data_IF_328978437439
#
_entry.id   IF_328978437439
#
_cell.length_a   1.000
_cell.length_b   1.000
_cell.length_c   1.000
_cell.angle_alpha   90.00
_cell.angle_beta   90.00
_cell.angle_gamma   90.00
#
_symmetry.space_group_name_H-M   'P 1'
#
loop_
_entity.id
_entity.type
_entity.pdbx_description
1 polymer ?
#
# COMPACT_ATOMS: atom_id res chain seq x y z
N UNK A 1 15.00 17.24 -1.22
CA UNK A 1 14.68 17.79 -3.18
C UNK A 1 15.44 16.53 -3.55
N UNK A 2 16.87 16.42 -3.46
CA UNK A 2 17.54 15.34 -4.59
C UNK A 2 17.45 14.09 -4.36
N UNK A 3 16.55 13.52 -3.46
CA UNK A 3 16.34 11.83 -3.34
C UNK A 3 15.24 12.16 -3.59
N UNK A 4 14.05 12.87 -3.57
CA UNK A 4 13.11 12.10 -4.31
C UNK A 4 12.47 13.15 -6.02
N UNK A 5 13.29 13.67 -6.47
CA UNK A 5 13.57 14.49 -7.48
C UNK A 5 12.87 15.41 -7.43
N UNK A 6 12.75 16.45 -6.30
CA UNK A 6 11.51 17.30 -6.22
C UNK A 6 12.46 18.55 -7.17
N UNK A 7 11.13 19.05 -7.75
CA UNK A 7 11.42 20.30 -9.25
C UNK A 7 10.21 21.14 -8.21
N UNK A 8 10.25 22.05 -8.42
CA UNK A 8 9.20 23.54 -8.42
C UNK A 8 9.39 24.82 -9.20
N UNK A 9 8.22 24.92 -9.56
CA UNK A 9 7.68 25.86 -10.62
C UNK A 9 8.19 27.55 -10.66
N UNK A 10 8.27 27.80 -9.04
CA UNK A 10 8.86 28.92 -9.15
C UNK A 10 9.33 28.91 -7.25
N UNK A 11 10.13 30.33 -6.79
CA UNK A 11 10.65 30.30 -5.50
C UNK A 11 9.43 30.27 -4.33
N UNK A 12 8.90 31.07 -4.75
CA UNK A 12 7.29 30.89 -3.84
C UNK A 12 6.98 29.78 -3.43
N UNK A 13 6.86 28.60 -4.65
CA UNK A 13 5.84 27.46 -4.26
C UNK A 13 7.72 26.67 -3.51
N UNK A 14 8.50 26.70 -3.82
CA UNK A 14 9.66 26.30 -3.38
C UNK A 14 9.72 26.33 -1.65
N UNK A 15 9.48 27.85 -1.54
CA UNK A 15 9.59 28.64 0.18
C UNK A 15 8.50 28.07 0.97
N UNK A 16 6.82 27.77 0.17
CA UNK A 16 5.95 27.31 0.51
C UNK A 16 6.44 25.73 1.24
N UNK A 17 6.78 25.07 0.02
CA UNK A 17 7.64 23.38 0.36
C UNK A 17 8.45 23.07 1.02
N UNK A 18 9.04 23.96 1.56
CA UNK A 18 9.96 23.94 2.73
C UNK A 18 9.57 24.24 3.82
N UNK A 19 8.35 25.08 4.08
CA UNK A 19 7.74 25.58 5.17
C UNK A 19 6.64 24.24 5.98
N UNK A 20 5.94 23.56 4.62
CA UNK A 20 5.50 22.24 5.02
C UNK A 20 6.34 21.04 5.72
N UNK A 21 7.52 21.58 4.66
CA UNK A 21 8.78 20.16 4.86
C UNK A 21 8.84 20.11 6.66
N UNK A 22 9.43 21.76 7.07
CA UNK A 22 9.94 21.91 8.27
C UNK A 22 9.30 21.09 9.51
N UNK A 23 7.83 22.02 9.08
CA UNK A 23 6.59 21.46 9.71
C UNK A 23 6.65 19.90 10.22
N UNK A 24 6.68 19.12 9.14
CA UNK A 24 6.16 17.91 9.31
C UNK A 24 7.90 17.12 10.23
N UNK A 25 8.86 17.41 9.52
CA UNK A 25 9.96 17.18 10.24
C UNK A 25 10.16 17.31 12.03
N UNK A 26 9.50 18.79 12.24
CA UNK A 26 9.23 19.12 14.06
C UNK A 26 8.33 17.77 14.58
N UNK A 27 6.82 17.61 13.49
CA UNK A 27 5.96 16.29 14.17
C UNK A 27 6.34 15.17 13.85
N UNK A 28 7.60 14.99 13.12
CA UNK A 28 8.31 13.13 12.93
C UNK A 28 9.09 13.39 14.60
N UNK A 29 9.79 14.31 14.40
CA UNK A 29 10.85 14.31 15.63
C UNK A 29 9.89 14.79 17.05
N UNK A 30 8.99 14.85 17.51
CA UNK A 30 8.20 15.48 18.57
C UNK A 30 7.21 13.95 18.45
N UNK A 31 6.63 13.20 17.95
CA UNK A 31 5.91 11.82 17.58
C UNK A 31 7.20 10.87 18.31
N UNK A 32 8.46 10.58 17.36
CA UNK A 32 9.18 9.64 17.96
C UNK A 32 9.67 9.96 19.23
N UNK A 33 9.60 11.37 19.66
CA UNK A 33 10.40 11.36 21.19
C UNK A 33 9.63 11.15 22.01
N UNK A 34 8.02 11.40 21.83
CA UNK A 34 7.43 11.23 23.04
C UNK A 34 6.99 9.41 23.48
N UNK A 35 7.30 8.43 22.51
CA UNK A 35 7.31 7.29 23.20
C UNK A 35 5.91 6.85 23.18
N UNK A 36 6.01 5.21 23.43
CA UNK A 36 4.66 4.44 24.10
C UNK A 36 4.23 4.44 22.92
N UNK A 37 4.61 4.03 21.80
CA UNK A 37 3.96 3.63 20.22
C UNK A 37 4.82 2.60 19.89
N UNK A 38 3.95 1.71 18.76
CA UNK A 38 4.44 0.81 18.49
C UNK A 38 4.83 0.78 16.81
N UNK A 39 4.81 1.92 16.68
CA UNK A 39 5.41 2.57 15.18
C UNK A 39 6.08 3.99 15.43
N UNK A 40 6.96 3.94 14.61
CA UNK A 40 7.54 5.31 14.68
C UNK A 40 7.52 6.36 12.90
N UNK A 41 7.72 7.64 12.99
CA UNK A 41 7.51 8.08 11.62
C UNK A 41 8.90 8.68 10.85
N UNK A 42 9.46 8.38 9.91
CA UNK A 42 10.35 8.93 9.36
C UNK A 42 9.90 10.00 7.97
N UNK A 43 10.95 10.55 7.64
CA UNK A 43 10.93 11.48 6.20
C UNK A 43 11.08 10.56 5.38
N UNK A 44 9.87 11.23 4.50
CA UNK A 44 9.70 10.11 2.98
C UNK A 44 9.18 11.26 1.96
N UNK A 45 8.96 10.68 0.29
CA UNK A 45 8.49 11.36 -0.36
C UNK A 45 7.17 12.35 -0.20
N UNK A 46 6.76 12.14 0.84
CA UNK A 46 5.11 13.13 1.13
C UNK A 46 5.40 14.27 1.93
N UNK A 47 7.17 14.50 2.46
CA UNK A 47 7.13 14.96 3.80
C UNK A 47 7.21 16.86 3.63
N UNK A 48 7.16 16.81 2.19
CA UNK A 48 6.67 18.76 1.83
C UNK A 48 4.89 18.01 1.43
N UNK A 49 4.24 17.88 1.50
CA UNK A 49 2.64 18.36 1.10
C UNK A 49 2.34 18.35 2.35
N UNK A 50 0.85 18.82 2.79
CA UNK A 50 -0.18 18.98 3.45
C UNK A 50 -0.87 17.64 3.59
N UNK A 51 -1.44 17.14 5.19
CA UNK A 51 -2.43 16.13 5.03
C UNK A 51 -3.72 16.33 3.38
N UNK A 52 -4.05 17.35 3.68
CA UNK A 52 -4.68 17.61 2.56
C UNK A 52 -4.85 17.17 1.25
N UNK A 53 -3.43 17.53 0.60
CA UNK A 53 -2.74 17.45 -0.92
C UNK A 53 -2.64 15.70 -1.04
N UNK A 54 -2.35 15.38 0.33
CA UNK A 54 -1.92 13.59 -0.13
C UNK A 54 -3.21 13.45 -0.05
N UNK A 55 -4.55 13.63 0.63
CA UNK A 55 -5.73 12.77 0.54
C UNK A 55 -5.90 13.19 -0.72
N UNK A 56 -6.43 14.20 -1.26
CA UNK A 56 -6.72 14.27 -2.83
C UNK A 56 -6.26 13.89 -3.70
N UNK A 57 -5.04 13.95 -3.71
CA UNK A 57 -4.24 13.22 -4.82
C UNK A 57 -3.93 11.89 -4.69
N UNK A 58 -4.47 10.89 -3.62
CA UNK A 58 -4.14 9.76 -3.47
C UNK A 58 -5.19 8.49 -3.02
N UNK A 59 -5.73 9.35 -2.06
CA UNK A 59 -7.12 8.50 -1.89
C UNK A 59 -8.49 8.97 -2.80
N UNK A 60 -8.34 7.88 -3.53
CA UNK A 60 -9.96 8.08 -4.79
C UNK A 60 -10.45 6.99 -4.51
N UNK A 61 -10.68 6.27 -3.56
CA UNK A 61 -11.45 5.20 -3.20
C UNK A 61 -12.92 5.71 -2.42
N UNK A 62 -14.30 5.69 -3.77
CA UNK A 62 -15.56 6.15 -3.39
C UNK A 62 -16.23 4.91 -2.42
N UNK A 63 -16.37 5.37 -1.26
CA UNK A 63 -17.40 4.20 -1.05
C UNK A 63 -18.67 4.09 -1.35
N UNK A 64 -18.83 2.73 -1.76
CA UNK A 64 -20.15 2.76 -2.60
C UNK A 64 -20.96 2.37 -1.27
N UNK A 65 -22.65 3.15 -1.16
CA UNK A 65 -23.36 3.18 -0.17
C UNK A 65 -24.36 1.13 0.28
N UNK A 66 -23.91 0.82 -1.37
CA UNK A 66 -24.63 -0.85 -1.26
C UNK A 66 -23.46 -1.74 -0.68
N UNK A 67 -24.48 -2.11 0.61
CA UNK A 67 -23.89 -3.44 1.30
C UNK A 67 -23.91 -4.53 0.02
N UNK A 68 -22.84 -5.15 -0.04
CA UNK A 68 -22.31 -6.42 -0.63
C UNK A 68 -22.68 -7.00 -0.23
N UNK A 69 -24.02 -8.24 -0.28
CA UNK A 69 -24.29 -9.43 0.17
C UNK A 69 -23.04 -10.31 0.45
N UNK A 70 -22.10 -10.47 1.35
CA UNK A 70 -20.96 -11.51 1.61
C UNK A 70 -21.62 -12.90 1.66
N UNK A 71 -21.34 -13.21 0.50
CA UNK A 71 -21.57 -14.20 0.48
C UNK A 71 -20.37 -15.47 1.34
N UNK A 72 -21.49 -16.39 1.96
CA UNK A 72 -20.78 -17.18 3.45
C UNK A 72 -18.88 -17.10 2.74
N UNK A 73 -18.02 -17.25 3.88
CA UNK A 73 -16.98 -17.75 3.37
C UNK A 73 -16.93 -19.24 3.69
N UNK A 74 -16.26 -19.97 2.23
CA UNK A 74 -16.28 -21.58 2.51
C UNK A 74 -15.20 -22.05 2.60
N UNK A 75 -14.95 -22.12 3.89
CA UNK A 75 -13.92 -23.05 4.02
C UNK A 75 -13.72 -24.72 3.47
N UNK A 76 -12.70 -25.34 2.99
CA UNK A 76 -12.67 -26.56 2.73
C UNK A 76 -11.81 -27.18 3.79
N UNK A 77 -12.15 -27.59 4.71
CA UNK A 77 -10.95 -28.39 6.36
C UNK A 77 -9.79 -27.77 6.48
N UNK A 78 -9.77 -26.45 6.92
CA UNK A 78 -8.27 -25.86 6.93
C UNK A 78 -8.32 -26.76 8.81
N UNK A 79 -7.54 -27.62 8.85
CA UNK A 79 -7.83 -28.19 9.98
C UNK A 79 -6.39 -27.84 10.94
N UNK A 80 -5.34 -26.99 10.32
CA UNK A 80 -4.30 -26.45 10.89
C UNK A 80 -4.07 -25.19 10.02
N UNK A 81 -3.71 -23.90 11.09
CA UNK A 81 -2.71 -22.77 10.89
C UNK A 81 -2.10 -22.57 11.38
N UNK A 82 -0.48 -22.16 10.87
CA UNK A 82 0.24 -21.26 11.57
C UNK A 82 0.01 -20.13 12.17
N UNK A 83 0.34 -19.70 13.12
CA UNK A 83 0.47 -18.65 14.01
C UNK A 83 1.01 -17.31 13.33
N UNK A 84 1.70 -17.38 12.20
CA UNK A 84 2.19 -16.52 11.53
C UNK A 84 1.82 -16.98 9.85
N UNK A 85 1.71 -16.20 8.92
CA UNK A 85 1.48 -16.30 7.88
C UNK A 85 2.10 -14.90 6.72
N UNK A 86 3.40 -15.20 6.24
CA UNK A 86 3.65 -13.85 4.95
C UNK A 86 3.45 -14.68 3.77
N UNK A 87 2.55 -14.13 2.53
CA UNK A 87 2.50 -14.52 1.56
C UNK A 87 3.55 -14.34 0.44
N UNK A 88 4.52 -12.90 0.75
CA UNK A 88 5.63 -12.38 0.46
C UNK A 88 6.74 -14.26 0.82
N UNK A 89 7.01 -14.84 1.67
CA UNK A 89 7.60 -15.65 1.62
C UNK A 89 7.42 -17.16 0.69
N UNK A 90 5.97 -16.75 0.11
CA UNK A 90 5.58 -17.75 -0.33
C UNK A 90 5.64 -18.10 -2.20
N UNK A 91 6.21 -16.26 -1.84
CA UNK A 91 6.63 -16.18 -3.32
C UNK A 91 5.09 -15.48 -4.53
N UNK A 92 4.20 -15.35 -3.35
CA UNK A 92 2.73 -14.92 -4.45
C UNK A 92 2.77 -13.44 -4.29
N UNK A 93 3.53 -12.50 -3.66
CA UNK A 93 2.84 -11.23 -3.70
C UNK A 93 4.59 -10.60 -4.49
N UNK A 94 3.89 -9.70 -5.45
CA UNK A 94 4.40 -8.67 -6.54
C UNK A 94 5.73 -7.39 -5.90
N UNK A 95 6.43 -7.11 -6.93
CA UNK A 95 7.14 -5.73 -6.50
C UNK A 95 6.26 -4.88 -6.08
N UNK A 96 6.56 -3.75 -5.03
CA UNK A 96 5.85 -2.63 -4.78
C UNK A 96 5.93 -1.63 -5.51
N UNK A 97 4.41 -1.45 -6.14
CA UNK A 97 4.25 -0.38 -7.21
C UNK A 97 3.78 1.02 -6.31
N UNK A 98 4.08 2.14 -7.51
CA UNK A 98 3.39 3.70 -6.78
C UNK A 98 2.86 3.68 -7.93
N UNK A 99 1.64 4.42 -6.95
CA UNK A 99 0.15 5.10 -7.86
C UNK A 99 0.51 6.61 -8.40
N UNK A 100 1.91 7.21 -7.74
CA UNK A 100 1.88 8.65 -8.46
C UNK A 100 0.61 9.13 -7.73
N UNK A 101 0.67 10.60 -8.19
CA UNK A 101 -0.68 11.28 -7.84
C UNK A 101 -2.27 11.36 -8.08
N UNK A 102 -2.16 9.97 -8.85
CA UNK A 102 -3.32 8.93 -9.08
C UNK A 102 -4.39 8.81 -8.01
N UNK A 103 -5.55 8.95 -7.83
CA UNK A 103 -6.31 8.30 -6.45
C UNK A 103 -6.83 7.09 -7.08
N UNK A 104 -6.06 6.13 -7.25
CA UNK A 104 -6.10 5.03 -8.11
C UNK A 104 -5.92 3.84 -7.12
N UNK A 105 -5.82 3.68 -6.00
CA UNK A 105 -5.34 3.29 -4.70
C UNK A 105 -6.22 2.02 -4.50
N UNK A 106 -7.59 2.07 -5.09
CA UNK A 106 -8.39 0.82 -5.11
C UNK A 106 -8.15 -0.06 -6.61
N UNK A 107 -7.67 0.07 -7.25
CA UNK A 107 -7.06 -0.29 -8.54
C UNK A 107 -5.87 -1.40 -8.06
N UNK A 108 -5.15 -0.47 -7.30
CA UNK A 108 -3.45 -1.49 -7.33
C UNK A 108 -4.04 -2.25 -6.37
N UNK A 109 -5.02 -2.26 -5.62
CA UNK A 109 -5.29 -3.29 -4.08
C UNK A 109 -6.23 -4.26 -5.33
N UNK A 110 -7.13 -4.25 -5.97
CA UNK A 110 -7.55 -5.28 -6.48
C UNK A 110 -6.72 -5.97 -7.69
N UNK A 111 -5.65 -5.25 -8.38
CA UNK A 111 -4.68 -5.93 -9.26
C UNK A 111 -3.82 -6.72 -8.19
N UNK A 112 -3.35 -6.35 -7.51
CA UNK A 112 -2.70 -6.97 -6.35
C UNK A 112 -3.23 -8.20 -5.69
N UNK A 113 -4.33 -7.85 -5.36
CA UNK A 113 -5.36 -9.27 -4.74
C UNK A 113 -5.53 -10.64 -6.31
N UNK A 114 -5.70 -9.70 -7.03
CA UNK A 114 -5.66 -10.57 -9.13
C UNK A 114 -4.20 -11.35 -8.75
N UNK A 115 -3.34 -10.83 -8.88
CA UNK A 115 -1.91 -11.41 -9.03
C UNK A 115 -1.56 -12.57 -8.29
N UNK A 116 -1.80 -11.98 -6.51
CA UNK A 116 -2.14 -13.03 -5.23
C UNK A 116 -2.58 -14.27 -5.92
N UNK A 117 -3.90 -13.84 -6.21
CA UNK A 117 -5.02 -15.27 -6.34
C UNK A 117 -4.26 -15.91 -8.06
N UNK A 118 -4.11 -15.43 -8.85
CA UNK A 118 -3.35 -16.41 -10.03
C UNK A 118 -2.31 -17.38 -9.27
N UNK A 119 -0.94 -16.54 -8.62
CA UNK A 119 0.22 -17.33 -8.29
C UNK A 119 0.08 -18.13 -7.45
N UNK A 120 -1.32 -18.49 -6.88
CA UNK A 120 -1.41 -19.85 -5.84
C UNK A 120 -2.06 -20.85 -7.19
N UNK A 121 -3.11 -20.43 -8.02
CA UNK A 121 -3.81 -21.28 -8.98
C UNK A 121 -2.60 -21.88 -9.72
N UNK A 122 -1.38 -21.22 -10.16
CA UNK A 122 -0.63 -21.85 -10.96
C UNK A 122 0.47 -22.74 -9.59
N UNK A 123 0.42 -22.47 -8.80
CA UNK A 123 1.23 -23.71 -8.13
C UNK A 123 0.73 -24.58 -7.63
N UNK A 124 -0.79 -24.49 -7.33
CA UNK A 124 -1.46 -25.67 -6.86
C UNK A 124 -1.74 -26.29 -7.85
N UNK A 125 -2.20 -25.76 -9.01
CA UNK A 125 -2.50 -26.74 -10.71
C UNK A 125 -1.37 -26.73 -11.03
N UNK A 126 0.01 -27.24 -10.33
CA UNK A 126 0.31 -28.39 -11.51
C UNK A 126 -0.45 -29.55 -11.64
N UNK A 127 -0.93 -29.44 -12.90
CA UNK A 127 -1.68 -30.76 -13.53
C UNK A 127 -0.71 -31.62 -13.69
N UNK A 128 -0.55 -32.66 -12.98
CA UNK A 128 -0.46 -34.10 -12.90
C UNK A 128 -1.25 -34.64 -14.35
N UNK A 129 -0.88 -34.35 -15.20
CA UNK A 129 -1.45 -34.83 -16.45
C UNK A 129 -1.35 -36.59 -16.42
N UNK A 130 -2.56 -37.48 -16.28
CA UNK A 130 -2.72 -39.16 -16.15
C UNK A 130 -1.51 -39.52 -17.41
N UNK A 131 -0.36 -39.96 -17.12
CA UNK A 131 0.30 -40.90 -18.34
C UNK A 131 0.02 -41.96 -18.28
N UNK A 132 -1.65 -41.52 -19.15
CA UNK A 132 -1.97 -43.09 -19.87
C UNK A 132 -2.86 -42.77 -21.13
N UNK A 133 -1.81 -42.54 -22.23
CA UNK A 133 -2.11 -43.55 -23.75
C UNK A 133 -1.18 -43.65 -23.73
#
# INVERSE_FOLDING_TARGET
MTEYGRIYNDIAENHMRFQIFNANVEFIYTFNKNGGRSYVLSVNEYADQTNEEFIASRNGQKKSAKQRSLSTFRYENVITLSSTLDWRMKGAVTPIKNQGKCGCCWAFSAVAATEVARTKVVKEVSWKMPSNL
#
